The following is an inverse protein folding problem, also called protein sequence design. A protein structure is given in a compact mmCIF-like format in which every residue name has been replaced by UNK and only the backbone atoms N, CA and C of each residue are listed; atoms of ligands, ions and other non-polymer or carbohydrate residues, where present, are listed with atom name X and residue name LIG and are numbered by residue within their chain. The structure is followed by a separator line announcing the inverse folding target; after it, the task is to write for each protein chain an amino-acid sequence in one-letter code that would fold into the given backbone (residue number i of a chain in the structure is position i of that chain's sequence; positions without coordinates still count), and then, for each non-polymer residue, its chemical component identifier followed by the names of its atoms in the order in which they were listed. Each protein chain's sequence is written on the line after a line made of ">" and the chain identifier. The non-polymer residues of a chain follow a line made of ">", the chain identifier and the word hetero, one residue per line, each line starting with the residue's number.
data_IF_682691565319
#
_entry.id   IF_682691565319
#
_cell.length_a   1.000
_cell.length_b   1.000
_cell.length_c   1.000
_cell.angle_alpha   90.00
_cell.angle_beta   90.00
_cell.angle_gamma   90.00
#
_symmetry.space_group_name_H-M   'P 1'
#
loop_
_entity.id
_entity.type
_entity.pdbx_description
1 polymer ?
#
# COMPACT_ATOMS: atom_id res chain seq x y z
N UNK A 1 1.16 -7.71 -20.64
CA UNK A 1 1.80 -7.70 -21.41
C UNK A 1 2.51 -9.59 -22.00
N UNK A 2 2.51 -10.18 -20.89
CA UNK A 2 2.80 -12.31 -21.30
C UNK A 2 1.62 -12.54 -21.26
N UNK A 3 0.59 -11.81 -22.01
CA UNK A 3 -0.74 -12.70 -21.86
C UNK A 3 -1.39 -13.44 -21.14
N UNK A 4 -1.38 -13.13 -20.00
CA UNK A 4 -2.31 -14.13 -18.53
C UNK A 4 -3.52 -12.70 -18.56
N UNK A 5 -3.37 -11.62 -18.60
CA UNK A 5 -4.81 -10.61 -18.12
C UNK A 5 -5.23 -9.93 -19.05
N UNK A 6 -6.51 -10.28 -19.37
CA UNK A 6 -6.89 -8.97 -20.39
C UNK A 6 -8.11 -8.10 -18.91
N UNK A 7 -7.91 -6.79 -18.96
CA UNK A 7 -8.44 -6.01 -18.38
C UNK A 7 -9.65 -5.07 -19.17
N UNK A 8 -10.73 -5.36 -19.05
CA UNK A 8 -12.49 -4.61 -20.06
C UNK A 8 -12.98 -3.30 -19.07
N UNK A 9 -12.52 -2.19 -19.51
CA UNK A 9 -12.69 -0.92 -18.87
C UNK A 9 -14.58 -0.98 -19.33
N UNK A 10 -15.74 -1.71 -18.04
CA UNK A 10 -16.92 -1.37 -18.01
C UNK A 10 -17.70 0.39 -18.33
N UNK A 11 -18.91 0.31 -19.34
CA UNK A 11 -18.62 1.42 -19.31
C UNK A 11 -19.46 1.95 -18.06
N UNK A 12 -19.73 3.02 -17.39
CA UNK A 12 -20.62 3.07 -15.59
C UNK A 12 -21.66 3.40 -16.51
N UNK A 13 -22.48 2.74 -15.40
CA UNK A 13 -24.27 2.33 -15.59
C UNK A 13 -24.71 3.96 -15.99
N UNK A 14 -25.48 4.01 -16.78
CA UNK A 14 -26.33 5.23 -17.07
C UNK A 14 -27.71 5.50 -15.85
N UNK A 15 -27.43 6.48 -14.87
CA UNK A 15 -28.28 6.51 -13.69
C UNK A 15 -27.73 8.20 -12.76
N UNK A 16 -29.07 8.11 -12.84
CA UNK A 16 -28.92 10.23 -12.13
C UNK A 16 -28.20 9.77 -11.37
N UNK A 17 -28.02 8.89 -10.18
CA UNK A 17 -27.22 9.03 -8.90
C UNK A 17 -25.74 8.06 -9.21
N UNK A 18 -25.72 7.40 -10.49
CA UNK A 18 -24.22 6.79 -10.77
C UNK A 18 -23.48 7.79 -10.77
N UNK A 19 -21.93 7.17 -9.85
CA UNK A 19 -21.02 8.08 -10.06
C UNK A 19 -20.18 7.10 -11.28
N UNK A 20 -19.82 8.07 -12.05
CA UNK A 20 -18.86 8.41 -13.19
C UNK A 20 -17.72 7.72 -13.29
N UNK A 21 -17.27 6.78 -12.46
CA UNK A 21 -16.04 6.05 -11.91
C UNK A 21 -16.16 4.94 -13.07
N UNK A 22 -15.08 4.61 -14.39
CA UNK A 22 -15.37 3.46 -15.21
C UNK A 22 -15.20 2.16 -14.04
N UNK A 23 -15.89 1.07 -14.20
CA UNK A 23 -15.75 -0.44 -13.83
C UNK A 23 -14.87 -0.74 -14.14
N UNK A 24 -13.55 -1.67 -14.04
CA UNK A 24 -13.13 -2.85 -14.47
C UNK A 24 -12.89 -3.89 -13.99
N UNK A 25 -12.90 -5.07 -14.89
CA UNK A 25 -12.97 -6.34 -14.51
C UNK A 25 -11.46 -6.72 -15.21
N UNK A 26 -11.50 -7.89 -14.77
CA UNK A 26 -9.84 -8.96 -14.79
C UNK A 26 -10.64 -9.54 -15.35
N UNK A 27 -10.18 -10.68 -16.60
CA UNK A 27 -9.93 -11.99 -17.09
C UNK A 27 -9.07 -12.60 -17.22
N UNK A 28 -8.80 -13.42 -16.91
CA UNK A 28 -7.59 -14.44 -16.74
C UNK A 28 -7.83 -14.84 -18.48
N UNK A 29 -6.27 -14.95 -18.76
CA UNK A 29 -6.26 -15.50 -20.64
C UNK A 29 -6.11 -17.48 -20.13
N UNK A 30 -6.68 -18.25 -20.58
CA UNK A 30 -6.32 -19.60 -20.54
C UNK A 30 -5.18 -19.74 -20.70
N UNK A 31 -4.42 -18.94 -20.41
CA UNK A 31 -2.49 -19.72 -20.28
C UNK A 31 -1.56 -19.98 -19.28
N UNK A 32 -1.23 -21.58 -18.88
CA UNK A 32 -1.02 -22.08 -17.84
C UNK A 32 0.06 -21.09 -17.31
N UNK A 33 0.51 -21.21 -16.10
CA UNK A 33 1.78 -20.83 -15.07
C UNK A 33 2.91 -21.66 -15.74
N UNK A 34 3.97 -20.24 -16.08
CA UNK A 34 5.38 -21.22 -16.93
C UNK A 34 6.12 -20.95 -15.53
N UNK A 35 6.98 -22.93 -15.38
CA UNK A 35 7.54 -23.27 -14.44
C UNK A 35 8.73 -22.38 -13.49
N UNK A 36 9.19 -21.76 -14.75
CA UNK A 36 10.05 -20.50 -14.46
C UNK A 36 10.11 -19.45 -14.03
N UNK A 37 8.37 -19.13 -13.77
CA UNK A 37 7.92 -17.49 -13.41
C UNK A 37 8.66 -17.39 -11.93
N UNK A 38 8.79 -15.79 -11.92
CA UNK A 38 8.96 -15.18 -10.54
C UNK A 38 8.43 -15.41 -9.53
N UNK A 39 8.69 -16.02 -8.55
CA UNK A 39 7.87 -16.54 -7.28
C UNK A 39 6.66 -15.33 -7.10
N UNK A 40 6.86 -13.82 -7.28
CA UNK A 40 5.52 -12.77 -7.11
C UNK A 40 4.88 -12.70 -8.41
N UNK A 41 5.32 -13.31 -9.14
CA UNK A 41 4.41 -13.49 -10.32
C UNK A 41 3.39 -14.26 -10.44
N UNK A 42 4.08 -15.28 -9.76
CA UNK A 42 3.17 -16.71 -9.85
C UNK A 42 2.06 -16.66 -8.68
N UNK A 43 2.43 -16.09 -7.64
CA UNK A 43 1.98 -15.94 -6.50
C UNK A 43 0.42 -14.58 -6.46
N UNK A 44 0.65 -13.95 -7.31
CA UNK A 44 -0.14 -12.98 -8.68
C UNK A 44 -1.16 -13.39 -8.77
N UNK A 45 -0.54 -14.33 -9.95
CA UNK A 45 -1.75 -14.54 -10.96
C UNK A 45 -2.54 -16.22 -9.79
N UNK A 46 -2.34 -16.67 -8.88
CA UNK A 46 -2.24 -17.45 -7.85
C UNK A 46 -3.57 -16.95 -7.36
N UNK A 47 -3.40 -15.79 -6.84
CA UNK A 47 -4.22 -14.96 -5.85
C UNK A 47 -5.33 -14.66 -6.70
N UNK A 48 -5.33 -14.12 -8.22
CA UNK A 48 -6.15 -13.06 -9.18
C UNK A 48 -7.30 -14.86 -9.22
N UNK A 49 -6.56 -15.34 -9.45
CA UNK A 49 -7.53 -16.95 -9.92
C UNK A 49 -8.60 -17.47 -8.87
N UNK A 50 -7.70 -17.65 -7.81
CA UNK A 50 -8.62 -17.80 -6.61
C UNK A 50 -9.84 -16.55 -6.52
N UNK A 51 -9.77 -15.63 -6.39
CA UNK A 51 -10.30 -14.22 -6.09
C UNK A 51 -11.81 -14.30 -6.75
N UNK A 52 -11.17 -14.77 -8.26
CA UNK A 52 -12.34 -14.31 -9.55
C UNK A 52 -12.88 -15.60 -9.43
N UNK A 53 -12.40 -17.00 -8.88
CA UNK A 53 -13.57 -18.17 -8.70
C UNK A 53 -14.66 -17.24 -7.70
N UNK A 54 -14.23 -16.50 -6.56
CA UNK A 54 -14.92 -16.29 -5.41
C UNK A 54 -15.86 -15.11 -5.50
N UNK A 55 -15.44 -13.93 -6.14
CA UNK A 55 -15.97 -12.80 -6.00
C UNK A 55 -16.19 -12.77 -7.31
N UNK A 56 -15.80 -13.38 -8.29
CA UNK A 56 -16.11 -12.27 -9.76
C UNK A 56 -14.98 -11.50 -10.19
N UNK A 57 -15.06 -10.80 -11.48
CA UNK A 57 -14.12 -10.09 -11.75
C UNK A 57 -13.90 -8.75 -12.07
N UNK A 58 -14.70 -8.59 -10.80
CA UNK A 58 -14.82 -6.91 -10.79
C UNK A 58 -13.66 -6.65 -10.04
N UNK A 59 -12.63 -5.35 -10.17
CA UNK A 59 -11.27 -5.37 -9.77
C UNK A 59 -11.68 -4.59 -8.05
N UNK A 60 -12.64 -3.72 -8.26
CA UNK A 60 -12.69 -3.45 -6.47
C UNK A 60 -12.95 -4.53 -5.86
N UNK A 61 -13.94 -5.30 -6.08
CA UNK A 61 -14.34 -6.47 -5.45
C UNK A 61 -13.05 -7.32 -5.37
N UNK A 62 -12.13 -7.83 -6.44
CA UNK A 62 -10.54 -8.65 -6.13
C UNK A 62 -9.38 -7.85 -5.00
N UNK A 63 -9.48 -6.92 -4.98
CA UNK A 63 -8.95 -6.30 -4.73
C UNK A 63 -9.32 -5.29 -3.20
N UNK A 64 -10.43 -5.49 -2.58
CA UNK A 64 -11.28 -5.17 -1.60
C UNK A 64 -10.23 -5.11 -0.30
N UNK A 65 -9.55 -3.91 -0.08
CA UNK A 65 -8.49 -3.97 0.84
C UNK A 65 -9.25 -4.04 2.26
N UNK A 66 -10.08 -3.65 2.38
CA UNK A 66 -11.63 -3.99 3.74
C UNK A 66 -12.04 -5.49 4.20
N UNK A 67 -10.74 -6.73 3.00
CA UNK A 67 -10.85 -7.97 3.11
C UNK A 67 -9.65 -8.18 4.53
N UNK A 68 -9.62 -8.54 5.83
CA UNK A 68 -8.43 -9.12 6.44
C UNK A 68 -7.69 -9.82 5.32
N UNK A 69 -7.91 -11.26 4.69
CA UNK A 69 -7.03 -11.64 3.66
C UNK A 69 -6.35 -11.17 2.71
N UNK A 70 -7.37 -10.51 2.08
CA UNK A 70 -6.58 -9.25 0.77
C UNK A 70 -5.56 -8.67 1.13
N UNK A 71 -5.71 -7.85 2.71
CA UNK A 71 -4.55 -6.97 2.74
C UNK A 71 -3.43 -8.40 3.80
N UNK A 72 -3.38 -9.19 4.16
CA UNK A 72 -2.80 -9.94 4.72
C UNK A 72 -1.57 -10.19 3.73
N UNK A 73 -2.19 -11.25 2.21
CA UNK A 73 -1.98 -11.27 1.39
C UNK A 73 -1.08 -10.17 0.56
N UNK A 74 -1.63 -9.32 0.27
CA UNK A 74 -0.96 -7.99 -0.32
C UNK A 74 0.86 -7.39 0.26
N UNK A 75 0.26 -7.49 1.96
CA UNK A 75 1.58 -7.51 2.44
C UNK A 75 2.94 -8.29 2.15
N UNK A 76 2.27 -9.61 2.33
CA UNK A 76 3.43 -10.94 1.43
C UNK A 76 4.43 -10.46 0.23
N UNK A 77 2.83 -10.21 -0.72
CA UNK A 77 3.65 -10.03 -1.99
C UNK A 77 4.13 -9.31 -1.90
N UNK A 78 4.03 -7.59 -1.13
CA UNK A 78 5.19 -6.71 -1.60
C UNK A 78 6.52 -7.00 -0.88
N UNK A 79 6.33 -7.26 0.15
CA UNK A 79 7.34 -7.77 0.51
C UNK A 79 8.48 -9.05 -0.56
N UNK A 80 7.65 -9.90 -0.84
CA UNK A 80 8.23 -10.44 -2.10
C UNK A 80 9.10 -10.11 -3.46
N UNK A 81 7.92 -8.68 -3.52
CA UNK A 81 7.95 -7.68 -4.76
C UNK A 81 9.43 -6.75 -4.19
N UNK A 82 9.54 -6.43 -2.89
CA UNK A 82 10.40 -5.57 -2.86
C UNK A 82 11.69 -6.23 -2.44
N UNK A 83 11.71 -7.26 -2.03
CA UNK A 83 13.41 -8.35 -1.62
C UNK A 83 13.62 -8.82 -3.39
N UNK A 84 12.75 -8.80 -4.25
CA UNK A 84 13.31 -8.95 -5.45
C UNK A 84 13.93 -7.84 -6.63
N UNK A 85 12.98 -6.69 -5.85
CA UNK A 85 13.38 -5.10 -6.10
C UNK A 85 15.17 -4.88 -5.96
N UNK A 86 14.94 -5.18 -4.11
CA UNK A 86 17.06 -4.96 -3.50
C UNK A 86 17.85 -5.85 -4.79
N UNK A 87 17.19 -7.39 -4.86
CA UNK A 87 18.05 -8.32 -5.58
C UNK A 87 18.77 -7.74 -6.77
N UNK A 88 17.76 -7.17 -7.24
CA UNK A 88 18.77 -6.63 -8.18
C UNK A 88 18.86 -5.12 -8.38
N UNK A 89 18.95 -4.59 -7.32
CA UNK A 89 19.53 -3.19 -7.04
C UNK A 89 18.86 -2.13 -7.67
N UNK A 90 16.91 -2.68 -7.75
CA UNK A 90 16.14 -1.24 -8.61
C UNK A 90 15.62 -0.76 -7.16
N UNK A 91 16.07 -1.22 -5.70
CA UNK A 91 15.68 -0.25 -4.32
C UNK A 91 17.20 0.02 -3.90
N UNK A 92 17.28 1.14 -3.85
CA UNK A 92 18.34 1.66 -2.98
C UNK A 92 18.05 1.95 -1.22
N UNK A 93 18.71 1.45 -0.65
CA UNK A 93 18.34 1.21 1.09
C UNK A 93 18.85 2.27 1.55
N UNK A 94 19.65 3.29 0.45
CA UNK A 94 20.46 4.52 1.56
C UNK A 94 19.45 5.35 1.80
N UNK A 95 18.73 5.47 1.02
CA UNK A 95 17.66 6.66 0.92
C UNK A 95 16.75 6.48 1.91
N UNK A 96 16.28 5.24 2.00
CA UNK A 96 15.42 4.97 3.59
C UNK A 96 15.74 5.32 4.57
N UNK A 97 16.83 5.16 4.88
CA UNK A 97 17.97 5.22 5.94
C UNK A 97 18.17 6.54 6.46
N UNK A 98 18.20 7.73 5.24
CA UNK A 98 18.29 8.81 5.56
C UNK A 98 16.84 9.74 6.07
N UNK A 99 15.82 8.97 5.56
CA UNK A 99 14.02 9.13 5.73
C UNK A 99 13.95 8.80 7.59
N UNK A 100 14.57 8.15 8.01
CA UNK A 100 14.05 7.68 9.08
C UNK A 100 15.00 7.98 10.45
N UNK A 101 16.32 8.00 9.64
CA UNK A 101 17.21 9.30 10.48
C UNK A 101 16.80 10.70 10.74
N UNK A 102 16.08 11.64 9.66
CA UNK A 102 15.24 12.82 9.67
C UNK A 102 14.11 12.68 10.73
N UNK A 103 13.28 11.71 10.59
CA UNK A 103 12.43 11.16 11.29
C UNK A 103 12.43 10.90 12.38
N UNK A 104 13.49 10.31 12.99
CA UNK A 104 14.11 10.43 14.27
C UNK A 104 14.42 11.32 15.41
N UNK A 105 15.48 12.19 13.88
CA UNK A 105 16.00 13.61 14.93
C UNK A 105 14.77 14.46 15.15
N UNK A 106 13.94 15.02 14.13
CA UNK A 106 12.79 15.08 14.16
C UNK A 106 11.94 14.98 15.48
N UNK A 107 11.40 14.13 15.78
CA UNK A 107 11.02 13.40 16.84
C UNK A 107 11.30 13.62 18.43
N UNK A 108 12.85 13.61 17.93
CA UNK A 108 13.49 13.98 19.37
C UNK A 108 13.36 15.27 20.07
N UNK A 109 13.48 16.52 18.79
CA UNK A 109 13.28 17.68 18.56
C UNK A 109 12.32 18.04 19.64
N UNK A 110 10.86 17.63 18.39
CA UNK A 110 9.55 17.66 19.22
C UNK A 110 9.16 17.25 20.55
N UNK A 111 9.91 16.27 20.98
CA UNK A 111 9.74 15.65 21.81
C UNK A 111 10.24 16.70 23.30
N UNK A 112 11.88 16.95 23.25
CA UNK A 112 12.38 18.23 23.93
C UNK A 112 11.50 19.55 23.72
N UNK A 113 11.10 19.69 22.87
CA UNK A 113 10.29 21.25 22.38
C UNK A 113 8.98 21.28 23.72
N UNK A 114 8.25 19.69 23.59
CA UNK A 114 7.29 19.72 24.21
C UNK A 114 7.34 19.72 25.93
N UNK A 115 8.71 19.24 26.29
CA UNK A 115 8.97 19.31 27.63
C UNK A 115 9.43 20.45 28.00
N UNK A 116 10.29 21.19 27.33
CA UNK A 116 10.55 22.69 27.24
C UNK A 116 9.69 23.63 27.64
N UNK A 117 8.33 23.54 26.65
CA UNK A 117 7.13 24.18 26.92
C UNK A 117 6.44 23.62 28.50
N UNK A 118 6.72 22.82 28.97
CA UNK A 118 5.68 22.08 29.98
C UNK A 118 6.51 22.56 31.22
N UNK A 119 7.93 22.83 31.41
CA UNK A 119 8.48 22.87 32.49
C UNK A 119 9.15 24.93 32.05
N UNK A 120 8.62 25.53 31.40
CA UNK A 120 8.72 26.52 31.15
C UNK A 120 7.50 27.12 31.97
N UNK A 121 6.61 26.55 31.27
CA UNK A 121 4.65 27.23 31.77
C UNK A 121 5.20 27.53 33.33
N UNK A 122 5.34 26.56 34.22
CA UNK A 122 5.35 27.01 35.40
C UNK A 122 6.18 28.21 36.40
N UNK A 123 7.24 28.37 35.47
CA UNK A 123 8.22 29.68 35.36
C UNK A 123 7.54 30.53 34.97
N UNK A 124 6.98 30.87 33.67
CA UNK A 124 6.17 31.96 33.09
C UNK A 124 5.04 32.92 34.11
N UNK A 125 4.38 31.38 34.51
CA UNK A 125 3.07 31.83 35.38
C UNK A 125 3.75 32.62 36.17
N UNK A 126 4.88 31.66 37.45
CA UNK A 126 5.16 32.79 38.44
C UNK A 126 5.95 34.04 37.85
N UNK A 127 6.49 34.34 36.82
CA UNK A 127 7.00 35.43 36.93
C UNK A 127 5.85 36.42 36.62
N UNK A 128 4.64 36.57 36.16
CA UNK A 128 3.68 37.18 35.86
C UNK A 128 2.58 37.40 37.07
N UNK A 129 3.13 36.50 37.97
CA UNK A 129 2.26 37.02 39.40
C UNK A 129 2.95 37.85 40.16
N UNK A 130 4.62 37.70 40.17
CA UNK A 130 5.60 38.97 40.33
C UNK A 130 5.62 40.55 39.95
N UNK A 131 5.11 40.73 38.88
CA UNK A 131 5.13 42.06 38.34
C UNK A 131 3.29 42.54 38.43
#
# INVERSE_FOLDING_TARGET
>A
RRGYLQLKEEEPEEGLFSSKESEFSIHLADKEIEPNMVNWESDFLNFLKGRIESEGHNIKDIFKYSDSKVSKWFREWQSMVNQFGKDRGWIDDTSYLGMYWNLGLQSVLMLCGAVGIFLIHPVVGLSIIWC
#
